data_IF_431227376775
#
_entry.id   IF_431227376775
#
_cell.length_a   1.000
_cell.length_b   1.000
_cell.length_c   1.000
_cell.angle_alpha   90.00
_cell.angle_beta   90.00
_cell.angle_gamma   90.00
#
_symmetry.space_group_name_H-M   'P 1'
#
loop_
_entity.id
_entity.type
_entity.pdbx_description
1 polymer ?
#
# COMPACT_ATOMS: atom_id res chain seq x y z
N UNK A 1 -16.14 58.52 -45.71
CA UNK A 1 -17.01 58.57 -44.81
C UNK A 1 -17.91 57.78 -43.74
N UNK A 2 -17.94 57.72 -42.47
CA UNK A 2 -18.72 56.45 -41.70
C UNK A 2 -18.48 55.37 -42.11
N UNK A 3 -17.92 54.32 -40.87
CA UNK A 3 -18.19 53.68 -39.54
C UNK A 3 -19.45 53.13 -39.29
N UNK A 4 -19.15 51.93 -38.73
CA UNK A 4 -19.90 51.19 -37.80
C UNK A 4 -21.04 50.11 -38.55
N UNK A 5 -20.71 49.16 -38.45
CA UNK A 5 -21.48 47.89 -37.99
C UNK A 5 -20.80 46.62 -38.08
N UNK A 6 -21.16 45.87 -36.56
CA UNK A 6 -20.76 44.58 -36.14
C UNK A 6 -19.78 43.57 -36.21
N UNK A 7 -18.68 43.76 -34.92
CA UNK A 7 -19.00 43.19 -33.45
C UNK A 7 -20.28 42.22 -33.46
N UNK A 8 -19.13 40.78 -33.09
CA UNK A 8 -19.21 40.07 -32.78
C UNK A 8 -18.90 38.40 -33.03
N UNK A 9 -18.09 37.59 -31.95
CA UNK A 9 -17.75 36.56 -32.44
C UNK A 9 -16.22 36.88 -32.07
N UNK A 10 -15.42 36.53 -31.08
CA UNK A 10 -14.33 35.91 -30.66
C UNK A 10 -14.20 36.05 -29.46
N UNK A 11 -14.92 35.47 -28.11
CA UNK A 11 -14.72 35.52 -26.88
C UNK A 11 -14.58 34.17 -26.12
N UNK A 12 -14.36 32.73 -27.27
CA UNK A 12 -14.32 31.23 -26.49
C UNK A 12 -12.58 31.07 -26.53
N UNK A 13 -11.91 31.95 -25.56
CA UNK A 13 -10.93 31.07 -25.06
C UNK A 13 -11.56 30.69 -23.63
N UNK A 14 -11.49 29.67 -23.90
CA UNK A 14 -11.67 28.44 -22.62
C UNK A 14 -10.52 28.65 -22.02
N UNK A 15 -10.58 29.05 -20.83
CA UNK A 15 -9.42 28.43 -19.67
C UNK A 15 -9.58 27.29 -19.54
N UNK A 16 -9.19 26.08 -19.91
CA UNK A 16 -9.14 25.21 -19.36
C UNK A 16 -8.47 25.17 -18.53
N UNK A 17 -9.13 25.35 -17.08
CA UNK A 17 -8.84 25.44 -15.81
C UNK A 17 -8.63 23.52 -15.67
N UNK A 18 -7.77 23.24 -15.29
CA UNK A 18 -7.80 21.87 -15.28
C UNK A 18 -8.44 21.35 -13.51
N UNK A 19 -9.36 21.43 -13.64
CA UNK A 19 -9.96 20.85 -12.26
C UNK A 19 -9.05 20.06 -11.55
N UNK A 20 -8.21 19.65 -10.93
CA UNK A 20 -7.79 18.65 -10.13
C UNK A 20 -8.15 18.52 -9.26
N UNK A 21 -9.14 17.29 -9.45
CA UNK A 21 -9.93 16.32 -8.29
C UNK A 21 -8.78 16.32 -7.26
N UNK A 22 -9.46 17.24 -5.99
CA UNK A 22 -8.33 16.44 -5.00
C UNK A 22 -7.95 14.77 -4.94
N UNK A 23 -6.63 14.98 -4.65
CA UNK A 23 -6.56 13.24 -4.96
C UNK A 23 -7.30 12.47 -3.81
N UNK A 24 -8.09 11.50 -3.94
CA UNK A 24 -8.72 10.80 -2.81
C UNK A 24 -7.47 10.49 -1.72
N UNK A 25 -7.93 10.92 -0.40
CA UNK A 25 -7.36 11.08 0.78
C UNK A 25 -7.52 9.78 0.84
N UNK A 26 -5.74 8.89 1.76
CA UNK A 26 -5.42 8.05 1.76
C UNK A 26 -6.71 7.04 2.41
N UNK A 27 -7.01 6.32 2.50
CA UNK A 27 -7.58 5.31 3.20
C UNK A 27 -7.05 5.48 4.74
N UNK A 28 -7.48 5.66 5.63
CA UNK A 28 -7.23 5.30 7.06
C UNK A 28 -6.47 3.91 7.11
N UNK A 29 -5.37 3.46 7.51
CA UNK A 29 -5.13 1.97 7.90
C UNK A 29 -6.22 1.29 8.72
N UNK A 30 -7.15 -0.03 8.06
CA UNK A 30 -7.91 -0.83 9.43
C UNK A 30 -7.14 -1.19 10.00
N UNK A 31 -6.09 -1.46 10.25
CA UNK A 31 -5.25 -1.92 11.00
C UNK A 31 -4.95 -1.61 12.13
N UNK A 32 -5.02 -1.99 13.57
CA UNK A 32 -5.18 -1.40 15.07
C UNK A 32 -3.49 -1.28 14.91
N UNK A 33 -2.75 0.16 15.42
CA UNK A 33 -1.68 0.46 15.87
C UNK A 33 -1.24 -0.68 17.01
N UNK A 34 -0.03 -0.86 17.49
CA UNK A 34 0.57 -1.92 18.70
C UNK A 34 -0.05 -0.26 19.79
N UNK A 35 0.10 -1.13 21.18
CA UNK A 35 -0.47 -0.60 22.17
C UNK A 35 0.83 -0.60 23.26
N UNK A 36 1.93 -1.41 22.91
CA UNK A 36 3.02 -1.37 23.28
C UNK A 36 4.03 -0.73 24.05
N UNK A 37 3.43 1.12 23.65
CA UNK A 37 3.93 1.85 24.14
C UNK A 37 5.59 2.03 23.28
N UNK A 38 5.95 3.09 24.15
CA UNK A 38 7.60 3.27 23.25
C UNK A 38 8.61 1.63 23.45
N UNK A 39 9.52 1.48 22.15
CA UNK A 39 10.44 0.63 22.72
C UNK A 39 11.78 1.53 23.72
N UNK A 40 12.04 0.50 24.98
CA UNK A 40 13.02 1.18 25.83
C UNK A 40 13.98 1.60 25.36
N UNK A 41 15.16 2.80 25.78
CA UNK A 41 16.32 3.28 25.14
C UNK A 41 17.48 2.54 25.82
N UNK A 42 18.11 2.03 24.89
CA UNK A 42 19.26 1.06 25.18
C UNK A 42 20.17 2.67 26.02
N UNK A 43 20.68 1.92 27.00
CA UNK A 43 21.45 2.42 28.50
C UNK A 43 22.48 3.07 27.87
N UNK A 44 23.50 2.57 27.08
CA UNK A 44 24.86 2.68 26.69
C UNK A 44 25.81 2.22 27.63
N UNK A 45 26.94 2.30 27.33
CA UNK A 45 28.14 1.50 28.10
C UNK A 45 28.63 1.85 29.21
N UNK A 46 28.06 3.53 29.34
CA UNK A 46 28.54 3.92 30.60
C UNK A 46 27.93 3.68 31.98
N UNK A 47 26.58 3.15 31.45
CA UNK A 47 25.24 3.12 32.64
C UNK A 47 25.64 1.77 33.69
N UNK A 48 24.68 2.61 34.62
CA UNK A 48 24.96 1.51 36.17
C UNK A 48 24.33 0.12 35.97
N UNK A 49 24.45 -0.72 36.51
CA UNK A 49 23.91 -2.35 36.73
C UNK A 49 22.25 -2.17 37.25
N UNK A 50 21.59 -0.88 37.34
CA UNK A 50 20.34 -0.66 37.97
C UNK A 50 19.58 -0.41 36.78
N UNK A 51 20.17 0.83 35.86
CA UNK A 51 19.83 0.73 34.70
C UNK A 51 19.93 -0.40 33.45
N UNK A 52 21.16 -0.65 33.70
CA UNK A 52 20.64 -1.96 32.65
C UNK A 52 20.32 -3.15 33.13
N UNK A 53 19.69 -3.42 34.41
CA UNK A 53 18.54 -4.29 34.97
C UNK A 53 16.99 -3.69 34.64
N UNK A 54 16.76 -2.36 34.56
CA UNK A 54 15.51 -1.68 34.52
C UNK A 54 15.51 -1.94 33.20
N UNK A 55 16.37 -1.57 31.67
CA UNK A 55 16.48 -1.61 30.72
C UNK A 55 16.11 -2.92 30.19
N UNK A 56 16.60 -4.11 30.90
CA UNK A 56 16.01 -5.38 30.78
C UNK A 56 14.67 -5.91 30.79
N UNK A 57 14.36 -5.41 32.00
CA UNK A 57 12.71 -5.82 32.53
C UNK A 57 11.79 -5.09 31.52
N UNK A 58 11.93 -3.49 30.89
CA UNK A 58 11.06 -2.88 30.30
C UNK A 58 11.20 -3.33 28.71
N UNK A 59 12.80 -4.01 28.17
CA UNK A 59 12.65 -4.84 26.75
C UNK A 59 11.81 -6.11 26.66
N UNK A 60 11.96 -6.81 27.62
CA UNK A 60 11.50 -8.09 27.74
C UNK A 60 10.05 -7.51 27.78
N UNK A 61 9.67 -6.57 28.39
CA UNK A 61 7.66 -6.59 28.29
C UNK A 61 7.62 -6.00 27.35
N UNK A 62 8.41 -4.93 26.48
CA UNK A 62 8.19 -4.45 25.33
C UNK A 62 7.62 -5.60 24.65
N UNK A 63 8.96 -5.96 24.21
CA UNK A 63 8.97 -7.13 23.08
C UNK A 63 8.45 -8.57 23.24
N UNK A 64 7.49 -8.97 24.58
CA UNK A 64 6.85 -9.50 24.55
C UNK A 64 5.57 -9.17 24.07
N UNK A 65 4.80 -7.70 24.64
CA UNK A 65 4.06 -7.34 23.79
C UNK A 65 3.84 -7.37 22.23
N UNK A 66 5.33 -6.60 21.58
CA UNK A 66 5.09 -6.55 20.38
C UNK A 66 5.19 -7.39 19.52
N UNK A 67 5.55 -8.27 19.96
CA UNK A 67 5.49 -10.02 19.69
C UNK A 67 3.99 -10.34 19.47
N UNK A 68 3.03 -10.17 20.92
CA UNK A 68 1.93 -11.09 20.60
C UNK A 68 1.04 -10.25 19.52
N UNK A 69 1.46 -8.59 19.36
CA UNK A 69 0.59 -7.74 18.20
C UNK A 69 0.85 -8.61 16.83
N UNK A 70 2.09 -8.97 16.63
CA UNK A 70 2.86 -9.59 15.80
C UNK A 70 1.83 -10.72 15.23
N UNK A 71 2.15 -11.68 16.06
CA UNK A 71 1.93 -12.98 16.02
C UNK A 71 0.23 -13.10 15.69
N UNK A 72 -0.64 -11.90 16.53
CA UNK A 72 -2.25 -11.56 15.95
C UNK A 72 -1.94 -11.44 14.64
N UNK A 73 -1.39 -10.58 14.13
CA UNK A 73 -1.67 -9.76 12.71
C UNK A 73 -1.36 -10.79 11.70
N UNK A 74 0.14 -11.74 11.86
CA UNK A 74 0.35 -13.13 10.60
C UNK A 74 -1.03 -13.81 10.36
N UNK A 75 -1.51 -14.80 11.48
CA UNK A 75 -2.80 -14.92 10.97
C UNK A 75 -4.01 -14.19 9.86
N UNK A 76 -3.66 -12.82 10.39
CA UNK A 76 -4.90 -12.08 9.36
C UNK A 76 -3.98 -11.90 7.70
N UNK A 77 -2.71 -11.57 7.92
CA UNK A 77 -1.90 -11.42 6.47
C UNK A 77 -1.75 -13.09 6.32
N UNK A 78 -1.93 -14.21 6.27
CA UNK A 78 -1.87 -15.81 6.18
C UNK A 78 -3.13 -15.74 5.49
N UNK A 79 -4.24 -15.15 5.86
CA UNK A 79 -5.18 -15.51 5.03
C UNK A 79 -5.45 -14.72 4.05
N UNK A 80 -5.04 -13.39 4.17
CA UNK A 80 -5.39 -12.37 3.23
C UNK A 80 -4.30 -13.05 1.63
N UNK A 81 -3.10 -13.56 2.33
CA UNK A 81 -1.82 -14.02 1.48
C UNK A 81 -2.64 -15.70 0.47
N UNK A 82 -3.42 -16.13 1.41
CA UNK A 82 -4.05 -17.22 0.55
C UNK A 82 -5.49 -17.05 -0.65
N UNK A 83 -6.05 -15.82 -0.15
CA UNK A 83 -6.48 -15.22 -1.30
C UNK A 83 -6.20 -14.98 -2.38
N UNK A 84 -5.19 -13.74 -2.44
CA UNK A 84 -4.26 -13.37 -2.78
C UNK A 84 -3.86 -15.08 -4.26
N UNK A 85 -3.45 -15.66 -3.50
CA UNK A 85 -2.59 -16.60 -4.05
C UNK A 85 -3.14 -17.74 -5.11
N UNK A 86 -5.09 -17.57 -4.77
CA UNK A 86 -5.97 -18.63 -5.82
C UNK A 86 -5.89 -17.41 -6.92
N UNK A 87 -6.26 -15.76 -6.90
CA UNK A 87 -5.94 -15.52 -8.20
C UNK A 87 -4.97 -15.38 -8.74
N UNK A 88 -3.36 -15.44 -8.14
CA UNK A 88 -2.05 -15.71 -9.14
C UNK A 88 -2.42 -17.32 -9.72
N UNK A 89 -2.69 -17.71 -8.99
CA UNK A 89 -3.23 -19.12 -9.59
C UNK A 89 -3.98 -19.28 -10.91
N UNK A 90 -5.17 -18.66 -10.77
CA UNK A 90 -6.14 -18.51 -11.54
C UNK A 90 -5.21 -17.93 -12.93
N UNK A 91 -4.64 -16.63 -12.62
CA UNK A 91 -4.03 -15.82 -13.60
C UNK A 91 -3.24 -16.95 -14.49
N UNK A 92 -2.49 -17.34 -13.66
CA UNK A 92 -1.16 -18.35 -14.42
C UNK A 92 -2.05 -19.35 -15.15
N UNK A 93 -3.16 -19.93 -14.52
CA UNK A 93 -3.78 -20.90 -15.43
C UNK A 93 -4.24 -20.75 -17.15
N UNK A 94 -5.28 -19.22 -16.85
CA UNK A 94 -5.26 -18.50 -18.07
C UNK A 94 -4.17 -18.42 -18.93
N UNK A 95 -3.17 -18.01 -18.63
CA UNK A 95 -1.85 -17.04 -19.35
C UNK A 95 -1.25 -18.48 -20.09
N UNK A 96 -1.31 -19.66 -19.41
CA UNK A 96 -0.65 -21.09 -19.50
C UNK A 96 -1.64 -21.81 -21.11
N UNK A 97 -2.96 -21.80 -21.03
CA UNK A 97 -4.01 -22.12 -21.80
C UNK A 97 -3.30 -20.97 -22.96
N UNK A 98 -3.57 -19.43 -23.27
CA UNK A 98 -3.59 -18.74 -23.69
C UNK A 98 -2.25 -18.94 -24.85
N UNK A 99 -1.21 -19.50 -24.23
CA UNK A 99 0.31 -20.10 -24.82
C UNK A 99 -0.19 -21.85 -25.54
N UNK A 100 -1.11 -22.30 -24.69
CA UNK A 100 -1.20 -23.89 -25.49
C UNK A 100 -2.28 -23.55 -27.20
N UNK A 101 -3.36 -22.59 -26.68
CA UNK A 101 -4.35 -22.32 -28.00
C UNK A 101 -3.32 -21.52 -28.77
N UNK A 102 -2.79 -20.94 -28.58
CA UNK A 102 -1.84 -19.74 -29.34
C UNK A 102 -0.87 -21.00 -30.35
N UNK A 103 -0.20 -22.01 -29.91
CA UNK A 103 1.26 -22.78 -30.00
C UNK A 103 0.39 -23.84 -30.80
N UNK A 104 -1.03 -24.07 -30.41
CA UNK A 104 -1.60 -25.32 -31.02
C UNK A 104 -2.10 -24.82 -32.61
N UNK A 105 -2.38 -23.05 -32.72
CA UNK A 105 -2.88 -22.82 -33.82
C UNK A 105 -1.95 -22.28 -34.53
N UNK A 106 -0.33 -21.93 -34.20
CA UNK A 106 0.87 -22.25 -34.90
C UNK A 106 1.17 -23.04 -35.99
N UNK A 107 0.92 -24.03 -35.24
CA UNK A 107 1.39 -25.81 -35.70
C UNK A 107 0.33 -26.22 -36.94
N UNK A 108 -0.59 -25.71 -36.80
CA UNK A 108 -1.95 -26.13 -38.01
C UNK A 108 -1.54 -24.94 -38.93
N UNK A 109 -1.04 -24.02 -38.78
CA UNK A 109 -1.05 -23.08 -40.11
C UNK A 109 0.43 -23.29 -40.50
N UNK A 110 1.12 -24.05 -40.43
CA UNK A 110 2.50 -25.20 -41.35
C UNK A 110 1.98 -25.81 -41.18
#
# INVERSE_FOLDING_TARGET
>A
MNRIALAAVLLLGATVVSAQAPAPAAAASTVAPHTCGKAPQWPGKESSNKERLAFEREFKTWGDCARAYMDKNKAVIAEHQKAVNVVVDEYNSVIDKVKETRDAENKTAK
#
